data_IF_716277010317
#
_entry.id   IF_716277010317
#
_cell.length_a   1.000
_cell.length_b   1.000
_cell.length_c   1.000
_cell.angle_alpha   90.00
_cell.angle_beta   90.00
_cell.angle_gamma   90.00
#
_symmetry.space_group_name_H-M   'P 1'
#
loop_
_entity.id
_entity.type
_entity.pdbx_description
1 polymer ?
#
# COMPACT_ATOMS: atom_id res chain seq x y z
N UNK A 1 -10.21 29.10 15.61
CA UNK A 1 -11.45 28.61 14.56
C UNK A 1 -10.70 27.69 14.04
N UNK A 2 -10.48 26.85 13.55
CA UNK A 2 -9.59 25.93 12.90
C UNK A 2 -9.50 26.31 11.38
N UNK A 3 -8.27 26.35 10.68
CA UNK A 3 -7.76 25.97 9.51
C UNK A 3 -8.31 25.60 8.48
N UNK A 4 -9.18 25.03 7.31
CA UNK A 4 -9.97 24.25 6.99
C UNK A 4 -8.97 24.41 5.48
N UNK A 5 -8.25 23.58 5.11
CA UNK A 5 -6.93 23.18 4.35
C UNK A 5 -7.89 22.80 2.97
N UNK A 6 -8.31 23.70 1.78
CA UNK A 6 -8.94 22.95 1.13
C UNK A 6 -8.39 22.37 -0.26
N UNK A 7 -8.23 20.47 -0.17
CA UNK A 7 -7.89 19.79 -1.33
C UNK A 7 -8.75 19.86 -2.12
N UNK A 8 -8.38 21.26 -3.13
CA UNK A 8 -9.51 21.68 -4.07
C UNK A 8 -8.46 22.14 -5.37
N UNK A 9 -7.58 21.97 -5.72
CA UNK A 9 -7.26 23.34 -6.81
C UNK A 9 -6.00 22.59 -7.96
N UNK A 10 -6.26 20.94 -8.05
CA UNK A 10 -5.25 20.66 -9.25
C UNK A 10 -6.11 19.97 -10.60
N UNK A 11 -7.69 19.80 -10.08
CA UNK A 11 -8.48 19.47 -11.31
C UNK A 11 -9.14 20.40 -12.59
N UNK A 12 -8.80 21.84 -11.82
CA UNK A 12 -9.63 22.76 -12.21
C UNK A 12 -9.27 23.41 -13.27
N UNK A 13 -7.75 23.21 -14.12
CA UNK A 13 -7.55 23.71 -15.38
C UNK A 13 -7.05 22.54 -15.96
N UNK A 14 -7.42 21.40 -16.43
CA UNK A 14 -7.15 20.55 -17.63
C UNK A 14 -7.72 20.36 -18.59
N UNK A 15 -6.95 21.35 -19.76
CA UNK A 15 -8.23 21.14 -20.91
C UNK A 15 -7.39 20.13 -21.90
N UNK A 16 -6.45 19.41 -21.83
CA UNK A 16 -5.55 18.52 -22.36
C UNK A 16 -5.54 17.33 -21.72
N UNK A 17 -6.18 16.54 -22.41
CA UNK A 17 -6.27 14.66 -21.88
C UNK A 17 -5.01 14.37 -21.68
N UNK A 18 -3.95 14.52 -22.46
CA UNK A 18 -2.30 14.22 -21.68
C UNK A 18 -1.51 14.25 -20.59
N UNK A 19 -2.20 15.39 -20.37
CA UNK A 19 -2.20 16.02 -18.53
C UNK A 19 -2.62 15.45 -17.20
N UNK A 20 -4.08 15.05 -18.17
CA UNK A 20 -4.97 14.34 -17.29
C UNK A 20 -4.14 12.95 -16.71
N UNK A 21 -3.84 11.94 -18.03
CA UNK A 21 -3.40 10.81 -18.48
C UNK A 21 -1.84 11.16 -17.47
N UNK A 22 -1.23 12.14 -16.99
CA UNK A 22 0.38 12.10 -16.81
C UNK A 22 0.69 12.12 -15.55
N UNK A 23 -0.74 12.89 -14.54
CA UNK A 23 -1.40 13.13 -12.90
C UNK A 23 -2.02 11.84 -12.74
N UNK A 24 -2.81 11.14 -13.61
CA UNK A 24 -2.69 9.84 -13.09
C UNK A 24 -1.88 8.73 -12.95
N UNK A 25 -0.93 8.69 -13.72
CA UNK A 25 0.01 8.01 -13.77
C UNK A 25 1.07 8.18 -12.83
N UNK A 26 0.83 9.30 -12.29
CA UNK A 26 2.08 9.70 -11.06
C UNK A 26 1.44 8.97 -9.75
N UNK A 27 -0.13 9.44 -10.18
CA UNK A 27 -1.27 8.92 -8.36
C UNK A 27 -0.80 7.24 -8.48
N UNK A 28 -1.02 6.37 -9.81
CA UNK A 28 -1.02 5.11 -9.98
C UNK A 28 0.32 4.83 -8.98
N UNK A 29 1.38 5.45 -9.69
CA UNK A 29 2.82 5.22 -9.66
C UNK A 29 2.76 5.03 -7.66
N UNK A 30 2.54 6.05 -6.93
CA UNK A 30 2.56 6.17 -5.52
C UNK A 30 1.87 5.22 -4.72
N UNK A 31 0.64 4.60 -5.63
CA UNK A 31 -0.17 2.93 -4.76
C UNK A 31 0.34 1.75 -5.50
N UNK A 32 1.11 2.07 -6.39
CA UNK A 32 1.31 0.63 -6.77
C UNK A 32 3.01 0.13 -5.82
N UNK A 33 3.89 0.97 -5.54
CA UNK A 33 5.08 1.00 -4.80
C UNK A 33 4.65 0.31 -3.40
N UNK A 34 3.14 0.42 -2.90
CA UNK A 34 2.38 -0.25 -1.55
C UNK A 34 2.19 -2.08 -2.17
N UNK A 35 1.34 -1.91 -2.82
CA UNK A 35 1.14 -3.33 -3.52
C UNK A 35 2.40 -4.28 -3.63
N UNK A 36 3.81 -4.09 -3.64
CA UNK A 36 4.76 -4.68 -4.40
C UNK A 36 5.90 -5.39 -3.56
N UNK A 37 5.52 -4.58 -1.93
CA UNK A 37 6.35 -4.95 -0.94
C UNK A 37 6.12 -6.13 -0.38
N UNK A 38 7.41 -6.85 0.03
CA UNK A 38 6.98 -8.25 0.25
C UNK A 38 6.71 -8.57 1.66
N UNK A 39 6.18 -9.52 1.69
CA UNK A 39 5.68 -10.00 3.12
C UNK A 39 6.77 -11.08 3.71
N UNK A 40 6.59 -10.63 5.21
CA UNK A 40 7.69 -11.53 6.26
C UNK A 40 7.59 -12.30 6.98
N UNK A 41 6.42 -12.89 6.77
CA UNK A 41 5.63 -13.95 7.20
C UNK A 41 5.35 -14.75 6.26
N UNK A 42 4.67 -15.84 6.36
CA UNK A 42 3.96 -16.68 5.84
C UNK A 42 2.44 -16.20 5.34
N UNK A 43 2.33 -15.66 5.83
CA UNK A 43 0.62 -15.67 6.21
C UNK A 43 -0.33 -16.24 6.99
N UNK A 44 0.13 -17.51 7.20
CA UNK A 44 -0.75 -18.19 8.14
C UNK A 44 -0.68 -17.86 9.49
N UNK A 45 -1.25 -16.81 10.49
CA UNK A 45 -1.34 -16.85 11.62
C UNK A 45 -2.23 -17.67 11.98
N UNK A 46 -1.63 -18.85 13.06
CA UNK A 46 -2.76 -19.50 13.92
C UNK A 46 -3.62 -18.92 14.76
N UNK A 47 -5.19 -19.11 14.28
CA UNK A 47 -5.89 -19.15 14.74
C UNK A 47 -7.08 -17.65 13.75
N UNK A 48 -6.67 -17.60 12.56
CA UNK A 48 -6.77 -16.49 11.44
C UNK A 48 -7.00 -17.38 9.87
N UNK A 49 -7.25 -16.64 9.62
CA UNK A 49 -7.63 -16.58 8.40
C UNK A 49 -5.84 -15.60 7.50
N UNK A 50 -6.11 -16.41 6.44
CA UNK A 50 -4.71 -15.68 5.52
C UNK A 50 -4.46 -14.48 5.73
N UNK A 51 -3.52 -13.76 6.30
CA UNK A 51 -3.43 -12.20 6.00
C UNK A 51 -3.39 -12.20 4.96
N UNK A 52 -2.51 -12.31 3.68
CA UNK A 52 -2.43 -11.86 2.73
C UNK A 52 -3.29 -12.20 1.62
N UNK A 53 -4.46 -12.72 1.77
CA UNK A 53 -5.75 -12.66 1.12
C UNK A 53 -6.90 -12.12 2.46
N UNK A 54 -6.96 -11.74 2.88
CA UNK A 54 -7.89 -10.95 4.29
C UNK A 54 -8.13 -9.74 3.38
N UNK A 55 -9.73 -9.11 3.15
CA UNK A 55 -9.93 -8.46 2.92
C UNK A 55 -10.90 -7.32 3.99
N UNK A 56 -10.94 -7.61 5.19
CA UNK A 56 -11.51 -6.96 6.10
C UNK A 56 -10.47 -6.01 7.41
N UNK A 57 -10.29 -4.99 7.56
CA UNK A 57 -9.48 -4.53 8.35
C UNK A 57 -9.43 -4.62 9.75
N UNK A 58 -11.08 -4.78 10.05
CA UNK A 58 -11.35 -5.41 11.45
C UNK A 58 -10.54 -6.94 11.95
N UNK A 59 -10.51 -7.91 10.82
CA UNK A 59 -9.65 -8.88 10.89
C UNK A 59 -8.42 -8.58 11.24
N UNK A 60 -7.59 -8.01 10.80
CA UNK A 60 -6.46 -7.52 10.43
C UNK A 60 -6.00 -6.66 11.93
N UNK A 61 -7.16 -5.91 12.28
CA UNK A 61 -6.77 -5.43 13.54
C UNK A 61 -7.23 -6.62 14.70
N UNK A 62 -7.69 -7.30 14.72
CA UNK A 62 -7.97 -8.37 15.93
C UNK A 62 -6.60 -9.48 15.47
N UNK A 63 -6.05 -9.56 14.61
CA UNK A 63 -5.10 -10.38 14.72
C UNK A 63 -4.05 -10.07 14.80
N UNK A 64 -3.91 -8.42 14.85
CA UNK A 64 -1.98 -7.47 14.91
C UNK A 64 -2.48 -7.96 16.64
N UNK A 65 -3.99 -7.30 17.17
CA UNK A 65 -4.32 -7.32 18.80
C UNK A 65 -4.22 -8.69 19.58
N UNK A 66 -3.92 -10.06 19.04
CA UNK A 66 -3.87 -11.35 19.06
C UNK A 66 -2.11 -11.44 19.71
N UNK A 67 -1.59 -10.97 18.61
CA UNK A 67 0.04 -11.57 18.06
C UNK A 67 0.21 -10.39 19.32
N UNK A 68 0.51 -9.02 19.78
CA UNK A 68 0.43 -8.59 20.76
C UNK A 68 0.41 -8.41 22.04
N UNK A 69 -0.83 -9.11 22.14
CA UNK A 69 -1.25 -9.48 23.30
C UNK A 69 -0.50 -10.91 24.05
N UNK A 70 -0.28 -11.89 23.18
CA UNK A 70 0.56 -12.99 23.22
C UNK A 70 1.94 -12.80 23.56
N UNK A 71 2.43 -11.61 22.71
CA UNK A 71 4.03 -11.20 22.89
C UNK A 71 3.60 -10.23 24.14
N UNK A 72 3.72 -9.44 24.88
CA UNK A 72 3.35 -8.84 26.49
C UNK A 72 2.97 -9.92 27.28
N UNK A 73 2.20 -10.67 27.31
CA UNK A 73 1.96 -11.94 27.87
C UNK A 73 3.40 -12.97 28.04
N UNK A 74 4.02 -13.14 27.34
CA UNK A 74 5.40 -14.01 27.08
C UNK A 74 6.30 -12.98 28.13
N UNK A 75 6.70 -12.01 27.59
CA UNK A 75 7.31 -11.29 28.30
C UNK A 75 7.15 -11.08 30.22
N UNK A 76 6.09 -10.93 30.06
CA UNK A 76 5.07 -10.66 31.88
C UNK A 76 5.63 -12.28 32.66
N UNK A 77 5.67 -13.42 31.27
CA UNK A 77 5.81 -14.86 32.42
C UNK A 77 6.99 -15.04 32.80
N UNK A 78 7.69 -14.89 31.87
CA UNK A 78 9.23 -14.28 31.52
C UNK A 78 9.62 -13.99 32.67
N UNK A 79 9.57 -12.33 32.92
CA UNK A 79 10.05 -11.93 34.49
C UNK A 79 9.69 -12.61 35.40
N UNK A 80 8.05 -12.88 35.85
CA UNK A 80 7.65 -13.83 36.62
C UNK A 80 8.33 -14.85 37.12
N UNK A 81 8.72 -15.42 36.22
CA UNK A 81 9.10 -16.71 35.97
C UNK A 81 10.91 -16.15 36.89
N UNK A 82 11.06 -15.60 36.59
CA UNK A 82 13.04 -14.84 36.88
C UNK A 82 13.63 -15.40 36.01
N UNK A 83 13.43 -15.61 34.79
CA UNK A 83 14.46 -16.57 33.81
C UNK A 83 14.82 -15.28 33.17
N UNK A 84 16.18 -15.00 33.79
CA UNK A 84 17.45 -13.94 33.20
C UNK A 84 17.49 -13.59 31.67
N UNK A 85 17.02 -14.95 30.94
CA UNK A 85 17.51 -14.78 29.24
C UNK A 85 16.89 -15.81 28.59
N UNK A 86 15.65 -15.00 28.13
CA UNK A 86 15.01 -15.80 27.08
C UNK A 86 15.01 -15.29 26.22
N UNK A 87 14.40 -16.62 24.56
CA UNK A 87 14.69 -15.90 23.81
C UNK A 87 13.41 -15.14 22.93
N UNK A 88 12.99 -14.30 21.91
CA UNK A 88 12.47 -13.28 21.37
C UNK A 88 11.31 -13.86 21.35
N UNK A 89 10.02 -13.27 21.44
CA UNK A 89 8.82 -13.92 21.38
C UNK A 89 8.71 -13.97 19.73
N UNK A 90 8.11 -15.34 19.16
CA UNK A 90 7.44 -15.45 17.56
C UNK A 90 6.30 -16.07 18.06
N UNK A 91 5.81 -15.97 16.84
CA UNK A 91 4.64 -17.03 16.70
C UNK A 91 4.63 -17.59 15.44
N UNK A 92 3.95 -18.69 14.69
CA UNK A 92 3.58 -18.95 13.37
C UNK A 92 5.19 -18.60 12.22
N UNK A 93 6.42 -18.20 12.85
CA UNK A 93 7.28 -18.26 12.37
C UNK A 93 7.56 -16.46 12.01
N UNK A 94 7.23 -16.05 12.49
CA UNK A 94 7.83 -14.52 12.43
C UNK A 94 7.17 -13.60 14.36
N UNK A 95 8.28 -12.41 13.91
CA UNK A 95 8.53 -11.79 15.85
C UNK A 95 6.85 -10.88 15.00
N UNK A 96 6.55 -10.61 16.85
CA UNK A 96 5.53 -9.00 16.42
C UNK A 96 5.51 -8.44 15.64
N UNK A 97 6.96 -7.60 15.41
CA UNK A 97 7.28 -6.38 14.54
C UNK A 97 7.15 -6.93 12.86
N UNK A 98 7.56 -8.28 12.64
CA UNK A 98 6.74 -8.78 11.53
C UNK A 98 5.92 -9.05 10.86
N UNK A 99 4.79 -9.22 11.85
CA UNK A 99 3.20 -9.23 11.68
C UNK A 99 2.92 -7.90 11.78
N UNK A 100 3.12 -7.24 12.59
CA UNK A 100 2.86 -5.68 12.56
C UNK A 100 2.92 -4.92 10.73
N UNK A 101 4.38 -5.21 10.18
CA UNK A 101 4.35 -4.93 8.99
C UNK A 101 3.89 -5.55 8.02
N UNK A 102 3.32 -7.04 7.61
CA UNK A 102 2.70 -7.86 6.94
C UNK A 102 1.14 -6.94 6.82
N UNK A 103 0.80 -6.55 8.35
CA UNK A 103 -0.84 -6.45 8.37
C UNK A 103 -0.97 -4.85 8.11
N UNK A 104 0.15 -4.05 8.10
CA UNK A 104 0.44 -2.59 8.06
C UNK A 104 0.15 -2.74 6.66
N UNK A 105 0.50 -3.37 5.58
CA UNK A 105 0.94 -3.86 4.05
C UNK A 105 -0.54 -3.84 3.71
N UNK A 106 -1.03 -5.40 4.60
CA UNK A 106 -2.24 -5.54 4.18
C UNK A 106 -3.48 -4.59 3.98
N UNK A 107 -3.74 -3.60 5.10
CA UNK A 107 -4.66 -2.72 5.43
C UNK A 107 -4.20 -1.52 4.69
N UNK A 108 -3.00 -1.20 4.16
CA UNK A 108 -2.64 -0.14 3.24
C UNK A 108 -2.94 -0.97 1.64
N UNK A 109 -2.93 -2.00 1.63
CA UNK A 109 -3.54 -2.91 -0.15
C UNK A 109 -5.20 -2.65 0.12
N UNK A 110 -5.41 -3.14 1.34
CA UNK A 110 -7.33 -2.59 1.17
C UNK A 110 -7.77 -1.28 0.72
N UNK A 111 -7.25 -0.47 1.78
CA UNK A 111 -7.82 0.80 1.91
C UNK A 111 -7.28 1.63 0.71
N UNK A 112 -6.53 1.21 -0.06
CA UNK A 112 -6.22 1.86 -1.41
C UNK A 112 -6.63 1.44 -2.59
N UNK A 113 -6.80 -0.12 -2.53
CA UNK A 113 -7.37 -1.14 -3.80
C UNK A 113 -8.46 -0.20 -4.51
N UNK A 114 -9.51 0.55 -3.79
CA UNK A 114 -10.69 1.03 -4.28
C UNK A 114 -10.12 2.05 -5.17
N UNK A 115 -8.97 2.50 -4.65
CA UNK A 115 -8.47 4.16 -5.42
C UNK A 115 -7.92 3.93 -6.73
N UNK A 116 -7.10 2.76 -6.37
CA UNK A 116 -5.95 2.42 -7.34
C UNK A 116 -7.11 1.81 -8.72
N UNK A 117 -8.29 1.44 -8.37
CA UNK A 117 -9.25 0.68 -9.40
C UNK A 117 -10.04 1.50 -10.00
N UNK A 118 -10.39 2.11 -9.27
CA UNK A 118 -11.05 3.70 -10.30
C UNK A 118 -9.60 4.65 -10.56
N UNK A 119 -8.45 4.89 -10.21
CA UNK A 119 -7.33 5.79 -11.26
C UNK A 119 -7.10 5.07 -12.34
N UNK A 120 -7.42 3.73 -12.66
CA UNK A 120 -7.18 2.86 -13.81
C UNK A 120 -8.19 2.84 -14.68
N UNK A 121 -9.70 2.66 -14.02
CA UNK A 121 -11.35 3.17 -14.89
C UNK A 121 -10.94 4.72 -15.54
N UNK A 122 -10.39 5.67 -14.77
CA UNK A 122 -10.29 6.86 -15.19
C UNK A 122 -9.32 6.83 -16.35
N UNK A 123 -7.73 6.38 -16.26
CA UNK A 123 -7.24 6.23 -16.60
C UNK A 123 -7.13 5.41 -18.10
N UNK A 124 -8.19 4.25 -18.44
CA UNK A 124 -8.76 3.79 -19.24
C UNK A 124 -10.19 4.45 -20.44
N UNK A 125 -10.78 5.30 -19.79
CA UNK A 125 -11.77 6.46 -20.25
C UNK A 125 -10.73 7.20 -20.81
N UNK A 126 -9.94 7.92 -19.92
CA UNK A 126 -9.38 8.93 -20.82
C UNK A 126 -8.36 9.05 -21.90
N UNK A 127 -7.83 7.52 -21.93
CA UNK A 127 -6.75 6.99 -23.03
C UNK A 127 -7.66 7.11 -24.33
N UNK A 128 -8.84 6.90 -24.19
CA UNK A 128 -9.96 6.14 -25.52
C UNK A 128 -10.29 7.86 -25.99
N UNK A 129 -9.94 8.87 -25.15
CA UNK A 129 -10.14 10.33 -25.96
C UNK A 129 -9.15 10.99 -26.64
N UNK A 130 -7.82 10.47 -26.29
CA UNK A 130 -6.69 10.80 -27.00
C UNK A 130 -6.56 11.01 -28.60
N UNK A 131 -6.12 12.46 -29.31
CA UNK A 131 -6.48 12.47 -30.64
C UNK A 131 -4.59 11.98 -30.95
N UNK A 132 -5.10 11.70 -32.25
CA UNK A 132 -3.83 10.99 -32.54
C UNK A 132 -2.65 12.21 -32.85
N UNK A 133 -2.59 12.95 -33.16
CA UNK A 133 -1.69 14.16 -32.23
C UNK A 133 -0.82 14.29 -31.24
N UNK A 134 -2.07 13.70 -30.10
CA UNK A 134 -1.69 13.68 -28.81
C UNK A 134 -1.30 12.49 -28.74
N UNK A 135 -1.59 11.51 -29.42
CA UNK A 135 -0.81 9.67 -29.00
C UNK A 135 0.84 9.73 -29.88
N UNK A 136 0.91 10.40 -30.72
CA UNK A 136 2.42 11.06 -31.52
C UNK A 136 3.43 11.75 -30.15
N UNK A 137 2.89 13.14 -30.19
CA UNK A 137 3.25 14.28 -28.99
C UNK A 137 4.01 13.12 -27.87
N UNK A 138 2.68 12.15 -27.26
CA UNK A 138 3.30 11.44 -25.65
C UNK A 138 4.96 10.73 -26.03
N UNK A 139 4.62 9.61 -27.40
CA UNK A 139 5.26 8.45 -28.00
C UNK A 139 6.50 9.38 -27.54
N UNK A 140 6.96 10.73 -28.59
CA UNK A 140 8.13 11.35 -28.71
C UNK A 140 8.56 12.21 -27.73
N UNK A 141 8.06 12.25 -26.50
CA UNK A 141 8.31 12.69 -25.15
C UNK A 141 8.83 11.17 -24.46
N UNK A 142 7.83 9.89 -24.36
CA UNK A 142 8.58 8.97 -24.00
C UNK A 142 10.11 8.68 -24.52
N UNK A 143 10.25 8.64 -25.73
CA UNK A 143 11.56 8.60 -26.54
C UNK A 143 12.33 9.31 -26.09
N UNK A 144 12.28 10.81 -25.95
CA UNK A 144 12.97 11.65 -25.80
C UNK A 144 13.27 11.52 -24.07
N UNK A 145 13.15 11.01 -23.25
CA UNK A 145 12.62 10.99 -22.04
C UNK A 145 13.58 9.43 -21.70
N UNK A 146 13.36 8.55 -22.47
CA UNK A 146 14.16 7.23 -22.38
C UNK A 146 15.61 7.39 -23.20
N UNK A 147 15.28 8.20 -23.97
CA UNK A 147 17.60 8.38 -24.53
C UNK A 147 18.12 9.64 -23.21
N UNK A 148 17.49 10.20 -22.48
CA UNK A 148 18.44 11.02 -21.76
C UNK A 148 18.15 10.16 -20.04
N UNK A 149 17.38 9.33 -20.02
CA UNK A 149 17.41 8.73 -18.52
C UNK A 149 18.14 7.28 -18.82
N UNK A 150 19.07 7.28 -19.80
CA UNK A 150 20.34 6.17 -20.08
C UNK A 150 21.92 6.96 -20.09
N UNK A 151 21.83 8.11 -19.33
CA UNK A 151 22.89 8.66 -18.78
C UNK A 151 23.43 8.19 -17.32
#
# INVERSE_FOLDING_TARGET
MSKTTKATTALAKIDEVPEVLSILDQEIGKLKTISESVYKTTGNLEGFSDIKAETKVENLIRAYSSVKGRENAYYEAAKDLKVATFPVFTVSGGTAADWKQDIMLRIDIITHKDKLDKLNEYKEKMSKFLSAEDQKAMLLKEMTDFFKGNK
#
